data_IF_563631205983
#
_entry.id   IF_563631205983
#
_cell.length_a   1.000
_cell.length_b   1.000
_cell.length_c   1.000
_cell.angle_alpha   90.00
_cell.angle_beta   90.00
_cell.angle_gamma   90.00
#
_symmetry.space_group_name_H-M   'P 1'
#
loop_
_entity.id
_entity.type
_entity.pdbx_description
1 polymer ?
#
# COMPACT_ATOMS: atom_id res chain seq x y z
N UNK A 1 -85.52 41.45 -10.00
CA UNK A 1 -83.93 41.83 -9.69
C UNK A 1 -83.59 40.75 -9.10
N UNK A 2 -82.95 39.66 -9.42
CA UNK A 2 -82.56 38.62 -9.09
C UNK A 2 -80.78 38.15 -10.20
N UNK A 3 -79.67 38.67 -9.04
CA UNK A 3 -78.70 37.91 -9.86
C UNK A 3 -78.25 36.94 -9.59
N UNK A 4 -77.63 36.71 -10.94
CA UNK A 4 -77.25 35.16 -11.57
C UNK A 4 -75.53 35.15 -11.36
N UNK A 5 -75.22 34.48 -10.13
CA UNK A 5 -73.95 34.47 -9.73
C UNK A 5 -73.27 32.96 -10.76
N UNK A 6 -72.42 33.07 -11.41
CA UNK A 6 -71.28 32.74 -12.11
C UNK A 6 -70.78 31.61 -12.01
N UNK A 7 -70.71 30.50 -11.73
CA UNK A 7 -69.32 30.08 -11.14
C UNK A 7 -67.88 30.01 -11.57
N UNK A 8 -67.09 30.09 -11.43
CA UNK A 8 -65.80 30.11 -11.31
C UNK A 8 -65.09 29.05 -11.63
N UNK A 9 -64.39 29.12 -12.73
CA UNK A 9 -63.10 27.79 -13.71
C UNK A 9 -62.86 27.14 -12.56
N UNK A 10 -63.05 25.59 -12.39
CA UNK A 10 -62.19 25.14 -11.45
C UNK A 10 -60.78 24.83 -12.54
N UNK A 11 -59.48 25.00 -11.77
CA UNK A 11 -57.98 25.40 -12.57
C UNK A 11 -57.90 23.44 -12.21
N UNK A 12 -57.27 22.98 -13.69
CA UNK A 12 -56.60 22.62 -13.82
C UNK A 12 -55.30 21.98 -12.96
N UNK A 13 -54.89 20.79 -13.07
CA UNK A 13 -54.43 20.20 -11.95
C UNK A 13 -52.65 20.48 -12.63
N UNK A 14 -51.93 21.19 -12.46
CA UNK A 14 -50.16 21.17 -12.47
C UNK A 14 -49.69 19.90 -13.39
N UNK A 15 -49.88 19.89 -14.10
CA UNK A 15 -48.96 18.25 -14.43
C UNK A 15 -47.00 19.18 -13.74
N UNK A 16 -46.86 17.92 -12.93
CA UNK A 16 -45.52 17.74 -12.88
C UNK A 16 -44.31 17.67 -13.87
N UNK A 17 -43.22 18.42 -13.56
CA UNK A 17 -42.68 18.81 -14.72
C UNK A 17 -41.61 17.22 -14.99
N UNK A 18 -41.97 16.81 -16.08
CA UNK A 18 -41.11 15.60 -16.41
C UNK A 18 -39.48 15.65 -16.27
N UNK A 19 -38.68 14.72 -15.70
CA UNK A 19 -37.52 14.77 -15.39
C UNK A 19 -36.54 15.22 -16.62
N UNK A 20 -35.30 15.80 -16.76
CA UNK A 20 -34.89 15.92 -17.91
C UNK A 20 -34.23 14.99 -18.42
N UNK A 21 -34.13 14.39 -19.86
CA UNK A 21 -33.42 13.04 -20.02
C UNK A 21 -31.85 12.79 -19.56
N UNK A 22 -31.50 11.99 -18.41
CA UNK A 22 -29.99 11.95 -18.90
C UNK A 22 -29.23 11.96 -19.59
N UNK A 23 -28.22 13.40 -19.53
CA UNK A 23 -27.09 12.94 -20.60
C UNK A 23 -26.25 11.61 -20.10
N UNK A 24 -25.56 11.02 -21.57
CA UNK A 24 -24.75 9.96 -21.75
C UNK A 24 -23.78 10.15 -20.08
N UNK A 25 -22.84 11.65 -20.08
CA UNK A 25 -22.01 11.58 -18.75
C UNK A 25 -22.55 11.62 -17.51
N UNK A 26 -23.65 11.93 -17.20
CA UNK A 26 -24.51 11.72 -16.13
C UNK A 26 -24.83 10.31 -16.03
N UNK A 27 -25.14 9.51 -16.41
CA UNK A 27 -25.63 7.99 -16.36
C UNK A 27 -23.79 6.96 -16.50
N UNK A 28 -23.11 8.03 -17.01
CA UNK A 28 -21.99 7.44 -16.56
C UNK A 28 -21.26 7.81 -15.14
N UNK A 29 -21.40 8.46 -14.74
CA UNK A 29 -20.78 9.39 -12.98
C UNK A 29 -22.00 8.41 -12.54
N UNK A 30 -23.16 8.17 -12.75
CA UNK A 30 -23.70 7.43 -11.78
C UNK A 30 -23.28 5.80 -11.44
N UNK A 31 -22.84 5.39 -12.80
CA UNK A 31 -22.37 3.97 -12.74
C UNK A 31 -21.06 4.05 -11.78
N UNK A 32 -20.04 4.90 -12.07
CA UNK A 32 -18.85 5.05 -11.38
C UNK A 32 -18.80 5.61 -10.14
N UNK A 33 -19.96 5.63 -9.48
CA UNK A 33 -20.58 6.34 -8.27
C UNK A 33 -20.99 5.33 -7.52
N UNK A 34 -21.97 4.17 -8.11
CA UNK A 34 -22.56 2.28 -7.75
C UNK A 34 -21.28 1.78 -7.52
N UNK A 35 -20.20 1.48 -8.94
CA UNK A 35 -19.24 0.98 -8.81
C UNK A 35 -17.85 1.16 -7.50
N UNK A 36 -18.12 2.71 -7.44
CA UNK A 36 -17.22 3.15 -5.87
C UNK A 36 -17.58 2.45 -4.58
N UNK A 37 -19.19 2.14 -4.14
CA UNK A 37 -19.75 2.19 -3.17
C UNK A 37 -19.80 1.16 -2.94
N UNK A 38 -20.01 -0.16 -3.83
CA UNK A 38 -19.69 -1.32 -4.00
C UNK A 38 -18.40 -1.70 -3.36
N UNK A 39 -17.28 -1.28 -4.01
CA UNK A 39 -15.84 -1.38 -3.58
C UNK A 39 -15.33 -0.91 -2.24
N UNK A 40 -16.22 -0.07 -1.82
CA UNK A 40 -16.33 0.32 -0.37
C UNK A 40 -16.90 -0.58 0.35
N UNK A 41 -17.47 -1.32 -0.09
CA UNK A 41 -18.99 -2.30 0.82
C UNK A 41 -17.94 -3.45 0.92
N UNK A 42 -17.40 -3.85 -0.36
CA UNK A 42 -16.53 -5.20 0.01
C UNK A 42 -14.99 -4.95 0.67
N UNK A 43 -14.30 -3.82 0.54
CA UNK A 43 -13.19 -3.15 1.68
C UNK A 43 -13.71 -3.20 2.92
N UNK A 44 -15.14 -2.87 3.57
CA UNK A 44 -15.38 -2.80 5.09
C UNK A 44 -15.21 -4.14 5.53
N UNK A 45 -15.43 -4.91 4.81
CA UNK A 45 -15.31 -6.28 4.94
C UNK A 45 -13.89 -6.72 5.48
N UNK A 46 -13.01 -6.30 4.94
CA UNK A 46 -11.60 -6.66 5.06
C UNK A 46 -10.73 -5.69 6.39
N UNK A 47 -11.69 -5.03 7.16
CA UNK A 47 -11.04 -4.20 8.66
C UNK A 47 -9.88 -3.20 8.19
N UNK A 48 -10.25 -2.55 6.83
CA UNK A 48 -8.97 -2.14 6.07
C UNK A 48 -9.54 -0.11 6.70
N UNK A 49 -8.60 0.69 7.12
CA UNK A 49 -8.93 1.96 6.98
C UNK A 49 -9.48 2.72 6.44
N UNK A 50 -10.60 3.16 6.74
CA UNK A 50 -11.41 3.85 5.67
C UNK A 50 -10.57 5.06 4.35
N UNK A 51 -9.34 5.44 5.13
CA UNK A 51 -8.55 6.37 4.05
C UNK A 51 -7.54 5.57 3.56
N UNK A 52 -6.83 4.77 3.75
CA UNK A 52 -6.15 3.68 2.96
C UNK A 52 -7.34 3.32 1.95
N UNK A 53 -8.42 2.67 2.11
CA UNK A 53 -9.68 2.37 1.15
C UNK A 53 -9.58 3.26 0.39
N UNK A 54 -9.85 4.36 0.61
CA UNK A 54 -10.44 5.85 -0.43
C UNK A 54 -8.83 5.96 -1.24
N UNK A 55 -7.92 5.94 -0.59
CA UNK A 55 -6.49 5.90 -1.45
C UNK A 55 -6.70 5.00 -2.70
N UNK A 56 -6.30 3.46 -1.84
CA UNK A 56 -6.33 2.55 -3.24
C UNK A 56 -7.68 2.40 -3.90
N UNK A 57 -8.54 3.28 -3.74
CA UNK A 57 -9.91 3.46 -4.85
C UNK A 57 -9.73 4.71 -6.01
N UNK A 58 -9.08 5.47 -5.31
CA UNK A 58 -8.56 6.55 -5.71
C UNK A 58 -8.11 6.20 -7.28
N UNK A 59 -6.70 5.19 -7.21
CA UNK A 59 -6.17 4.55 -8.18
C UNK A 59 -6.49 3.48 -8.88
N UNK A 60 -7.97 2.68 -8.24
CA UNK A 60 -8.43 1.67 -9.08
C UNK A 60 -8.33 1.77 -9.94
N UNK A 61 -7.85 1.05 -11.14
CA UNK A 61 -8.14 0.59 -12.42
C UNK A 61 -8.47 -0.90 -12.49
N UNK A 62 -10.19 -1.05 -12.76
CA UNK A 62 -10.86 -2.34 -13.11
C UNK A 62 -10.85 -3.03 -14.31
N UNK A 63 -10.47 -3.65 -15.31
CA UNK A 63 -10.79 -3.87 -16.56
C UNK A 63 -12.07 -5.04 -15.76
N UNK A 64 -12.91 -4.61 -16.54
CA UNK A 64 -14.01 -5.44 -16.22
C UNK A 64 -14.90 -5.58 -17.78
N UNK A 65 -14.84 -7.28 -18.17
CA UNK A 65 -15.23 -7.64 -19.34
C UNK A 65 -17.04 -7.33 -18.94
N UNK A 66 -17.97 -6.68 -19.91
CA UNK A 66 -19.21 -6.37 -20.16
C UNK A 66 -19.63 -7.02 -21.26
N UNK A 67 -20.24 -8.17 -20.83
CA UNK A 67 -21.43 -8.84 -22.20
C UNK A 67 -22.17 -8.24 -22.26
N UNK A 68 -22.34 -7.03 -23.42
CA UNK A 68 -23.59 -6.65 -23.57
C UNK A 68 -24.85 -7.18 -24.12
N UNK A 69 -25.22 -8.24 -24.09
CA UNK A 69 -25.77 -9.22 -25.06
C UNK A 69 -27.11 -8.68 -25.15
N UNK A 70 -28.05 -8.41 -26.08
CA UNK A 70 -29.76 -8.63 -26.41
C UNK A 70 -30.29 -7.73 -25.22
N UNK A 71 -31.72 -7.57 -25.69
CA UNK A 71 -32.55 -6.62 -25.23
C UNK A 71 -32.73 -6.76 -23.75
N UNK A 72 -32.65 -8.32 -23.11
CA UNK A 72 -32.45 -9.17 -21.42
C UNK A 72 -31.61 -8.92 -21.07
N UNK A 73 -30.73 -8.24 -20.23
CA UNK A 73 -29.57 -9.15 -19.63
C UNK A 73 -29.88 -10.18 -18.89
N UNK A 74 -29.20 -11.80 -19.11
CA UNK A 74 -29.71 -13.01 -18.38
C UNK A 74 -29.46 -12.15 -16.90
N UNK A 75 -29.97 -12.99 -15.66
CA UNK A 75 -29.87 -12.80 -14.71
C UNK A 75 -28.24 -13.88 -14.77
N UNK A 76 -27.90 -14.82 -15.20
CA UNK A 76 -27.04 -15.50 -15.48
C UNK A 76 -25.44 -14.01 -15.33
N UNK A 77 -25.38 -13.25 -16.31
CA UNK A 77 -24.73 -12.45 -16.48
C UNK A 77 -24.38 -11.72 -15.40
N UNK A 78 -25.24 -11.00 -14.78
CA UNK A 78 -25.45 -10.18 -14.04
C UNK A 78 -24.67 -11.04 -12.96
N UNK A 79 -24.69 -12.34 -12.70
CA UNK A 79 -24.72 -12.82 -11.24
C UNK A 79 -22.69 -13.15 -11.88
N UNK A 80 -22.48 -13.61 -13.06
CA UNK A 80 -21.14 -13.47 -13.53
C UNK A 80 -20.45 -11.93 -13.60
N UNK A 81 -21.05 -11.15 -14.04
CA UNK A 81 -20.52 -9.73 -13.42
C UNK A 81 -19.90 -9.45 -12.11
N UNK A 82 -21.14 -9.67 -11.02
CA UNK A 82 -21.06 -9.60 -10.04
C UNK A 82 -19.79 -10.27 -9.17
N UNK A 83 -19.49 -11.38 -9.33
CA UNK A 83 -18.87 -12.29 -8.79
C UNK A 83 -17.62 -11.83 -9.43
N UNK A 84 -17.08 -11.73 -10.97
CA UNK A 84 -15.88 -11.11 -11.36
C UNK A 84 -15.54 -9.85 -10.57
N UNK A 85 -16.70 -8.93 -10.20
CA UNK A 85 -16.42 -7.46 -9.97
C UNK A 85 -15.75 -7.83 -8.70
N UNK A 86 -16.18 -8.34 -7.84
CA UNK A 86 -16.32 -8.98 -6.46
C UNK A 86 -14.50 -9.23 -6.00
N UNK A 87 -14.46 -10.23 -7.17
CA UNK A 87 -13.19 -11.46 -7.43
C UNK A 87 -11.84 -9.83 -7.68
N UNK A 88 -12.46 -8.95 -8.99
CA UNK A 88 -11.28 -8.19 -9.25
C UNK A 88 -11.50 -7.24 -7.90
N UNK A 89 -11.92 -6.48 -7.20
CA UNK A 89 -11.51 -5.27 -6.30
C UNK A 89 -11.04 -6.10 -4.92
N UNK A 90 -11.54 -7.37 -4.82
CA UNK A 90 -11.29 -7.81 -3.98
C UNK A 90 -9.61 -8.35 -3.51
N UNK A 91 -8.83 -8.58 -4.72
CA UNK A 91 -7.39 -9.27 -5.52
C UNK A 91 -6.62 -7.69 -5.51
N UNK A 92 -7.17 -6.68 -5.61
CA UNK A 92 -7.12 -4.78 -6.08
C UNK A 92 -6.80 -4.37 -4.85
N UNK A 93 -7.54 -4.81 -3.42
CA UNK A 93 -8.08 -4.00 -2.44
C UNK A 93 -6.57 -4.94 -1.39
N UNK A 94 -6.45 -6.27 -1.75
CA UNK A 94 -5.53 -6.73 -1.53
C UNK A 94 -4.51 -6.63 -1.51
N UNK A 95 -3.75 -6.40 -2.88
CA UNK A 95 -2.56 -5.44 -3.26
C UNK A 95 -2.10 -3.94 -3.04
N UNK A 96 -3.64 -2.96 -2.57
CA UNK A 96 -3.72 -1.79 -2.51
C UNK A 96 -2.82 -1.88 -0.57
N UNK A 97 -3.77 -2.62 -0.07
CA UNK A 97 -3.29 -2.59 1.12
C UNK A 97 -1.92 -4.00 1.74
N UNK A 98 -1.58 -4.29 0.97
CA UNK A 98 -0.44 -5.23 1.34
C UNK A 98 1.15 -4.76 1.28
N UNK A 99 1.14 -3.31 0.87
CA UNK A 99 1.98 -2.28 1.25
C UNK A 99 2.24 -1.42 2.29
N UNK A 100 2.72 -1.57 3.44
CA UNK A 100 2.34 -0.45 4.61
C UNK A 100 3.54 -0.07 4.82
N UNK A 101 3.90 1.13 4.67
CA UNK A 101 5.56 1.85 4.59
C UNK A 101 5.72 2.05 5.62
N UNK A 102 7.39 1.36 6.07
CA UNK A 102 7.51 0.89 7.76
C UNK A 102 7.70 -0.39 7.93
N UNK A 103 6.70 -1.18 7.35
CA UNK A 103 6.45 -2.67 7.70
C UNK A 103 6.43 -3.57 6.35
N UNK A 104 7.26 -4.73 7.11
CA UNK A 104 7.34 -5.84 6.00
C UNK A 104 6.25 -6.99 5.86
N UNK A 105 5.70 -7.32 4.83
CA UNK A 105 4.31 -8.29 4.48
C UNK A 105 4.99 -9.43 5.40
N UNK A 106 3.73 -9.61 6.12
CA UNK A 106 3.57 -11.21 6.78
C UNK A 106 2.93 -12.27 6.18
N UNK A 107 3.35 -12.87 5.21
CA UNK A 107 2.59 -13.81 4.86
C UNK A 107 1.89 -15.04 5.60
N UNK A 108 2.83 -15.28 6.93
CA UNK A 108 1.83 -16.31 7.63
C UNK A 108 0.80 -16.00 8.41
N UNK A 109 0.71 -14.44 8.52
CA UNK A 109 -0.90 -13.95 9.50
C UNK A 109 -1.54 -13.32 7.89
N UNK A 110 -0.89 -12.96 6.58
CA UNK A 110 -1.74 -12.91 5.64
C UNK A 110 -1.88 -10.69 5.98
N UNK A 111 -1.05 -9.97 6.28
CA UNK A 111 -1.70 -8.41 6.91
C UNK A 111 -0.16 -8.14 6.98
N UNK A 112 0.37 -6.63 6.58
CA UNK A 112 1.14 -5.58 6.15
C UNK A 112 1.47 -4.90 7.93
N UNK A 113 0.28 -5.70 8.84
CA UNK A 113 0.24 -4.70 10.29
C UNK A 113 0.27 -5.40 11.38
N UNK A 114 0.63 -6.80 11.56
CA UNK A 114 0.86 -7.70 12.28
C UNK A 114 2.15 -7.68 13.28
N UNK A 115 2.18 -7.56 14.40
CA UNK A 115 3.60 -7.82 15.23
C UNK A 115 5.35 -7.80 14.41
N UNK A 116 4.99 -8.91 13.52
CA UNK A 116 6.18 -9.49 13.01
C UNK A 116 7.04 -8.90 12.22
N UNK A 117 5.83 -7.52 11.28
CA UNK A 117 5.89 -6.55 10.19
C UNK A 117 7.42 -5.59 10.84
N UNK A 118 7.60 -5.67 11.83
CA UNK A 118 8.85 -4.36 12.08
C UNK A 118 9.60 -5.15 12.96
N UNK A 119 10.59 -4.44 13.13
CA UNK A 119 12.16 -4.73 13.74
C UNK A 119 11.56 -4.46 15.49
N UNK A 120 11.97 -5.22 16.41
CA UNK A 120 12.04 -5.13 18.11
C UNK A 120 12.69 -4.12 18.59
N UNK A 121 14.39 -3.88 17.86
CA UNK A 121 15.25 -3.08 18.04
C UNK A 121 15.52 -2.22 16.76
N UNK A 122 16.06 -1.01 17.22
CA UNK A 122 16.53 -0.08 15.78
C UNK A 122 17.79 -0.80 15.01
N UNK A 123 18.57 -1.72 15.67
CA UNK A 123 19.72 -2.24 15.03
C UNK A 123 19.54 -3.74 14.37
N UNK A 124 18.13 -3.79 14.45
CA UNK A 124 17.53 -5.10 13.66
C UNK A 124 17.32 -4.53 12.41
N UNK A 125 17.37 -5.79 11.56
CA UNK A 125 17.09 -5.85 10.06
C UNK A 125 16.52 -6.71 9.03
N UNK A 126 15.69 -6.50 8.52
CA UNK A 126 14.95 -7.72 8.04
C UNK A 126 15.94 -8.59 7.19
N UNK A 127 15.70 -10.41 7.98
CA UNK A 127 16.85 -11.06 7.43
C UNK A 127 16.08 -12.01 6.23
N UNK A 128 15.07 -11.30 5.96
CA UNK A 128 14.11 -12.96 5.37
C UNK A 128 12.78 -13.17 5.99
N UNK A 129 12.11 -14.02 5.32
CA UNK A 129 11.22 -15.01 5.52
C UNK A 129 11.41 -16.42 5.94
N UNK A 130 10.81 -17.38 6.71
CA UNK A 130 10.95 -18.23 7.78
C UNK A 130 9.89 -19.26 6.46
N UNK A 131 9.87 -20.56 6.97
CA UNK A 131 9.56 -21.53 5.67
C UNK A 131 7.90 -20.85 5.65
N UNK A 132 7.37 -20.71 6.30
CA UNK A 132 5.98 -20.31 6.72
C UNK A 132 5.53 -18.89 6.08
N UNK A 133 6.40 -18.34 5.69
CA UNK A 133 6.54 -16.57 5.23
C UNK A 133 6.33 -15.44 5.93
N UNK A 134 6.66 -16.27 7.49
CA UNK A 134 7.00 -15.17 8.42
C UNK A 134 8.14 -14.15 8.37
N UNK A 135 8.28 -13.17 8.63
CA UNK A 135 9.51 -11.98 8.79
C UNK A 135 10.41 -12.78 9.56
N UNK A 136 11.28 -13.01 9.55
CA UNK A 136 12.75 -12.51 10.47
C UNK A 136 13.42 -11.49 10.40
N UNK A 137 14.30 -11.52 11.60
CA UNK A 137 14.75 -9.94 11.80
C UNK A 137 15.76 -10.39 12.83
N UNK A 138 17.63 -9.53 12.17
CA UNK A 138 18.09 -10.36 12.83
C UNK A 138 19.00 -8.83 12.84
N UNK A 139 19.87 -8.72 13.80
CA UNK A 139 21.04 -7.53 14.23
C UNK A 139 21.76 -7.24 12.89
N UNK A 140 22.01 -5.79 12.92
CA UNK A 140 22.88 -5.38 11.83
C UNK A 140 24.27 -6.15 11.78
N UNK A 141 24.72 -6.48 12.42
CA UNK A 141 26.55 -6.71 12.48
C UNK A 141 26.13 -8.24 12.52
N UNK A 142 25.28 -8.83 12.99
CA UNK A 142 25.15 -10.34 12.78
C UNK A 142 25.14 -10.95 11.49
N UNK A 143 24.17 -9.93 10.21
CA UNK A 143 23.86 -9.79 9.36
C UNK A 143 25.34 -9.58 8.30
N UNK A 144 26.25 -8.47 9.18
CA UNK A 144 27.29 -8.77 8.77
C UNK A 144 28.15 -9.93 8.56
N UNK A 145 28.04 -10.57 9.89
CA UNK A 145 29.15 -11.97 10.16
C UNK A 145 28.39 -12.50 9.03
N UNK A 146 27.39 -13.02 9.05
CA UNK A 146 26.59 -13.71 8.12
C UNK A 146 27.15 -14.07 6.87
N UNK A 147 26.95 -12.73 5.76
CA UNK A 147 27.67 -12.40 4.76
C UNK A 147 29.21 -11.91 4.77
N UNK A 148 30.13 -12.57 6.10
CA UNK A 148 31.07 -12.56 5.77
C UNK A 148 31.62 -10.75 5.23
N UNK A 149 31.34 -9.80 5.63
CA UNK A 149 31.69 -8.68 5.19
C UNK A 149 32.95 -7.96 5.78
N UNK A 150 33.98 -8.31 4.60
CA UNK A 150 34.93 -7.17 5.29
C UNK A 150 34.84 -6.38 6.17
N UNK A 151 35.89 -5.66 6.69
CA UNK A 151 35.76 -4.52 7.76
C UNK A 151 34.60 -4.18 9.00
N UNK A 152 33.97 -5.36 8.95
CA UNK A 152 32.69 -5.53 10.03
C UNK A 152 33.28 -4.79 11.50
N UNK A 153 34.27 -4.96 11.76
CA UNK A 153 35.07 -4.18 12.99
C UNK A 153 34.92 -2.48 13.05
N UNK A 154 34.61 -2.17 11.80
CA UNK A 154 35.06 -0.47 11.37
C UNK A 154 33.43 0.13 11.75
N UNK A 155 32.39 -0.62 11.96
CA UNK A 155 31.22 -0.15 12.56
C UNK A 155 31.49 0.25 13.85
N UNK A 156 32.39 -0.46 14.58
CA UNK A 156 32.67 0.01 16.48
C UNK A 156 33.87 0.92 16.52
N UNK A 157 34.72 1.68 14.79
CA UNK A 157 35.96 2.30 15.87
C UNK A 157 35.81 3.92 15.71
N UNK A 158 36.57 4.24 16.70
CA UNK A 158 36.30 5.88 16.77
C UNK A 158 35.90 6.67 15.95
N UNK A 159 36.17 6.17 14.17
CA UNK A 159 34.68 6.85 13.25
C UNK A 159 34.58 6.39 12.73
N UNK A 160 33.27 5.34 13.21
CA UNK A 160 32.82 4.42 12.44
C UNK A 160 32.48 4.38 10.53
N UNK A 161 32.46 3.41 9.92
CA UNK A 161 32.33 3.53 8.57
C UNK A 161 30.71 3.31 8.37
N UNK A 162 29.95 3.90 7.71
CA UNK A 162 28.93 2.96 7.11
C UNK A 162 28.92 2.00 6.09
N UNK A 163 28.66 0.71 6.27
CA UNK A 163 28.88 -0.57 5.63
C UNK A 163 26.93 -0.96 5.14
N UNK A 164 26.57 -1.39 3.60
CA UNK A 164 25.80 -1.19 2.68
C UNK A 164 25.75 -2.95 2.85
N UNK A 165 25.37 -3.50 2.69
CA UNK A 165 24.83 -4.70 1.76
C UNK A 165 23.35 -4.67 1.62
N UNK A 166 23.64 -5.33 -0.45
CA UNK A 166 22.81 -5.68 -1.11
C UNK A 166 22.40 -6.97 -1.30
N UNK A 167 21.09 -7.02 -0.64
CA UNK A 167 20.33 -8.52 -1.04
C UNK A 167 18.96 -8.84 -2.03
N UNK A 168 19.97 -9.77 -3.46
CA UNK A 168 18.53 -9.95 -3.95
C UNK A 168 17.56 -10.40 -3.26
N UNK A 169 15.83 -10.35 -3.96
CA UNK A 169 14.82 -11.52 -3.73
C UNK A 169 15.15 -12.58 -3.34
N UNK A 170 15.60 -13.07 -3.76
CA UNK A 170 16.38 -14.87 -4.03
C UNK A 170 16.90 -15.03 -2.51
N UNK A 171 17.64 -14.01 -2.08
CA UNK A 171 18.30 -14.77 -0.60
C UNK A 171 17.40 -14.34 0.21
N UNK A 172 16.44 -13.60 -0.01
CA UNK A 172 15.40 -12.69 1.34
C UNK A 172 14.34 -13.70 1.41
N UNK A 173 13.85 -14.74 0.11
CA UNK A 173 12.63 -15.72 0.06
C UNK A 173 13.48 -17.09 0.19
N UNK A 174 14.77 -16.94 0.75
CA UNK A 174 15.31 -18.66 0.16
C UNK A 174 15.14 -19.32 1.85
N UNK A 175 13.91 -20.72 1.25
CA UNK A 175 13.93 -21.55 2.00
C UNK A 175 12.06 -21.67 1.99
N UNK A 176 11.56 -19.83 2.03
CA UNK A 176 10.16 -19.86 1.95
C UNK A 176 9.79 -21.16 1.10
N UNK A 177 8.54 -21.76 1.54
CA UNK A 177 7.65 -23.19 0.76
C UNK A 177 6.69 -22.37 -0.09
N UNK A 178 6.32 -22.49 -1.62
CA UNK A 178 5.77 -22.32 -2.41
C UNK A 178 4.16 -21.58 -2.11
N UNK A 179 3.92 -21.96 -1.15
CA UNK A 179 2.76 -21.41 -0.99
C UNK A 179 2.64 -20.34 0.11
N UNK A 180 3.60 -20.20 0.26
CA UNK A 180 3.63 -18.51 1.48
C UNK A 180 4.45 -17.95 0.36
N UNK A 181 4.04 -16.65 -0.38
CA UNK A 181 4.20 -15.59 -0.53
C UNK A 181 4.96 -15.48 -2.02
N UNK A 182 5.18 -16.67 -2.63
CA UNK A 182 6.14 -17.17 -3.78
C UNK A 182 5.44 -16.72 -4.82
N UNK A 183 4.12 -16.83 -4.68
CA UNK A 183 3.33 -16.32 -5.82
C UNK A 183 2.46 -15.47 -6.04
N UNK A 184 2.57 -14.74 -4.58
CA UNK A 184 1.53 -13.61 -4.07
C UNK A 184 1.56 -12.61 -5.36
N UNK A 185 0.78 -12.28 -5.82
CA UNK A 185 0.42 -10.95 -6.80
C UNK A 185 -0.05 -9.88 -5.74
N UNK A 186 -0.35 -10.07 -4.32
CA UNK A 186 -0.24 -8.80 -3.71
C UNK A 186 0.77 -8.01 -3.45
N UNK A 187 1.59 -8.80 -3.31
CA UNK A 187 3.30 -8.35 -2.62
C UNK A 187 4.50 -9.02 -2.79
N UNK A 188 5.53 -8.06 -3.81
CA UNK A 188 6.84 -8.91 -3.81
C UNK A 188 7.67 -7.87 -3.84
N UNK A 189 8.44 -8.46 -2.59
CA UNK A 189 9.66 -7.69 -2.69
C UNK A 189 10.95 -8.34 -3.65
N UNK A 190 11.38 -7.13 -4.51
CA UNK A 190 11.92 -7.40 -5.01
C UNK A 190 13.72 -7.58 -5.15
N UNK A 191 13.90 -7.49 -3.65
CA UNK A 191 15.49 -6.63 -3.16
C UNK A 191 15.20 -5.55 -2.34
N UNK A 192 16.81 -5.61 -1.23
CA UNK A 192 16.82 -4.64 0.01
C UNK A 192 18.18 -4.16 0.18
N UNK A 193 18.53 -3.32 0.65
CA UNK A 193 19.67 -2.48 0.31
C UNK A 193 19.90 -2.35 1.72
N UNK A 194 20.88 -2.83 2.54
CA UNK A 194 20.91 -2.73 4.64
C UNK A 194 21.88 -1.76 4.72
N UNK A 195 22.07 -0.60 4.91
CA UNK A 195 23.26 0.36 5.97
C UNK A 195 23.16 0.12 7.44
N UNK A 196 24.24 0.36 7.82
CA UNK A 196 24.14 -0.01 9.16
C UNK A 196 25.54 0.54 10.01
N UNK A 197 26.04 0.90 11.07
CA UNK A 197 25.11 1.23 12.30
C UNK A 197 25.20 2.88 11.87
N UNK A 198 23.90 3.51 11.37
CA UNK A 198 23.83 4.91 11.13
C UNK A 198 23.46 5.87 12.54
N UNK A 199 24.34 6.83 12.80
CA UNK A 199 23.89 7.59 14.08
C UNK A 199 22.60 8.40 13.78
N UNK A 200 21.36 8.34 14.63
CA UNK A 200 19.77 9.17 14.55
C UNK A 200 20.41 10.38 14.25
N UNK A 201 21.33 11.27 14.68
CA UNK A 201 21.39 12.46 14.45
C UNK A 201 21.61 12.86 13.06
N UNK A 202 22.33 11.39 11.83
CA UNK A 202 23.14 11.22 10.99
C UNK A 202 24.36 12.02 10.73
N UNK A 203 24.64 12.36 11.91
CA UNK A 203 26.47 12.97 12.24
C UNK A 203 27.31 11.85 11.86
N UNK A 204 28.09 11.36 11.00
CA UNK A 204 29.04 10.08 10.79
C UNK A 204 30.19 10.35 11.12
N UNK A 205 30.64 11.56 11.67
CA UNK A 205 31.97 12.08 11.03
C UNK A 205 32.30 11.60 13.05
N UNK A 206 31.40 12.01 14.13
CA UNK A 206 32.07 11.73 15.24
C UNK A 206 31.28 10.72 15.93
N UNK A 207 32.13 9.89 16.98
CA UNK A 207 31.62 9.12 17.82
C UNK A 207 30.77 9.64 18.82
N UNK A 208 29.36 9.61 18.48
CA UNK A 208 28.39 10.31 19.71
C UNK A 208 27.59 9.00 20.23
N UNK A 209 27.46 8.88 21.65
CA UNK A 209 26.42 8.17 22.78
C UNK A 209 25.46 8.03 22.01
N UNK A 210 24.58 9.62 20.95
CA UNK A 210 23.77 8.86 20.12
C UNK A 210 22.90 7.27 19.50
N UNK A 211 21.94 6.71 20.20
CA UNK A 211 21.70 5.27 19.62
C UNK A 211 21.85 5.37 17.89
N UNK A 212 21.89 4.09 17.27
CA UNK A 212 22.38 4.10 15.83
C UNK A 212 21.71 2.69 15.41
N UNK A 213 21.47 2.97 14.39
CA UNK A 213 20.36 2.57 13.24
C UNK A 213 20.84 1.63 12.48
N UNK A 214 19.77 0.41 11.94
CA UNK A 214 20.13 -0.24 10.93
C UNK A 214 19.16 0.75 9.52
N UNK A 215 19.53 0.97 8.64
CA UNK A 215 18.67 1.65 7.76
C UNK A 215 18.31 0.36 6.57
N UNK A 216 17.21 0.09 6.33
CA UNK A 216 16.91 -0.55 5.32
C UNK A 216 15.85 -0.38 4.70
N UNK A 217 16.75 0.22 3.11
CA UNK A 217 15.29 0.63 1.32
C UNK A 217 15.15 -0.54 0.97
N UNK A 218 14.05 -1.02 0.86
CA UNK A 218 13.53 -2.65 0.04
C UNK A 218 12.79 -1.82 -1.01
N UNK A 219 12.46 -2.45 -2.46
CA UNK A 219 12.08 -1.90 -3.32
C UNK A 219 10.72 -3.51 -3.38
N UNK A 220 9.59 -2.75 -3.35
CA UNK A 220 8.42 -3.90 -3.26
C UNK A 220 7.55 -3.43 -4.71
N UNK A 221 7.44 -4.71 -5.29
CA UNK A 221 6.28 -4.96 -6.33
C UNK A 221 4.65 -5.18 -5.70
N UNK A 222 3.68 -3.96 -5.45
CA UNK A 222 2.55 -4.74 -5.68
C UNK A 222 1.95 -4.72 -6.87
N UNK A 223 0.86 -5.86 -7.27
CA UNK A 223 0.75 -6.08 -8.63
C UNK A 223 -1.29 -6.01 -8.52
N UNK A 224 -2.08 -4.54 -8.88
CA UNK A 224 -3.17 -4.31 -9.14
C UNK A 224 -4.20 -5.43 -10.25
N UNK A 225 -4.13 -6.63 -9.84
CA UNK A 225 -4.47 -7.17 -10.98
C UNK A 225 -3.17 -7.59 -12.19
N UNK A 226 -3.89 -8.02 -13.38
CA UNK A 226 -2.90 -8.82 -14.10
C UNK A 226 -1.51 -7.49 -14.96
N UNK A 227 -2.08 -6.85 -15.26
CA UNK A 227 -1.45 -5.36 -15.62
C UNK A 227 -0.73 -4.30 -15.07
N UNK A 228 -1.09 -3.96 -13.92
CA UNK A 228 -0.79 -2.68 -13.14
C UNK A 228 0.52 -3.19 -12.49
N UNK A 229 2.00 -3.07 -12.37
CA UNK A 229 2.97 -3.26 -11.61
C UNK A 229 2.75 -1.53 -11.31
N UNK A 230 3.05 -1.81 -9.69
CA UNK A 230 3.42 -0.40 -8.63
C UNK A 230 4.87 -0.77 -7.84
N UNK A 231 5.70 -0.37 -8.51
CA UNK A 231 6.49 -0.05 -7.66
C UNK A 231 7.19 0.68 -6.53
N UNK A 232 7.14 0.40 -5.14
CA UNK A 232 6.91 1.33 -4.31
C UNK A 232 8.52 0.73 -3.46
N UNK A 233 9.04 2.02 -2.70
CA UNK A 233 10.31 1.96 -1.90
C UNK A 233 9.75 1.94 -0.17
N UNK A 234 10.61 0.75 0.36
CA UNK A 234 10.09 0.87 2.22
C UNK A 234 11.33 1.08 2.24
N UNK A 235 11.22 2.15 3.86
CA UNK A 235 12.07 2.48 4.47
C UNK A 235 12.08 1.90 5.54
N UNK A 236 12.86 1.12 6.02
CA UNK A 236 12.93 0.77 7.72
C UNK A 236 14.18 0.88 8.34
N UNK A 237 13.83 1.26 9.73
CA UNK A 237 14.64 2.03 11.18
C UNK A 237 14.80 3.34 10.89
N UNK A 238 14.56 4.02 10.15
CA UNK A 238 14.31 5.18 9.90
C UNK A 238 12.90 5.63 9.22
N UNK A 239 12.03 6.51 9.34
CA UNK A 239 11.47 6.97 9.01
C UNK A 239 11.61 7.96 8.36
N UNK A 240 10.54 8.58 7.27
CA UNK A 240 11.11 9.91 6.14
C UNK A 240 10.91 11.06 7.15
N UNK A 241 10.10 11.08 8.00
CA UNK A 241 10.08 12.38 8.60
C UNK A 241 11.56 12.64 10.04
N UNK A 242 11.71 11.63 10.54
CA UNK A 242 12.78 11.63 11.38
C UNK A 242 14.09 11.73 10.32
N UNK A 243 14.38 11.69 9.12
CA UNK A 243 15.36 11.67 7.96
C UNK A 243 15.23 13.63 7.56
N UNK A 244 13.59 13.75 7.67
CA UNK A 244 13.74 15.39 7.49
C UNK A 244 14.08 16.07 8.77
N UNK A 245 13.26 15.63 10.06
CA UNK A 245 13.56 16.81 11.12
C UNK A 245 15.16 16.57 11.34
N UNK A 246 16.15 15.84 10.69
CA UNK A 246 17.40 15.54 11.23
C UNK A 246 18.09 16.59 10.00
N UNK A 247 17.47 16.40 8.78
CA UNK A 247 17.90 17.44 7.61
C UNK A 247 17.67 18.68 7.72
N UNK A 248 16.39 18.96 8.49
CA UNK A 248 16.29 20.37 8.51
C UNK A 248 16.65 20.84 10.33
N UNK A 249 17.28 20.39 11.21
CA UNK A 249 17.71 20.73 12.48
C UNK A 249 19.96 20.37 11.96
N UNK A 250 20.00 19.67 11.40
CA UNK A 250 21.80 19.41 10.81
C UNK A 250 22.27 20.77 10.50
N UNK A 251 22.47 21.66 11.02
CA UNK A 251 23.67 22.63 11.02
C UNK A 251 23.19 24.12 9.42
N UNK A 252 22.98 25.33 10.13
CA UNK A 252 23.66 26.04 8.95
C UNK A 252 24.64 25.70 8.62
N UNK A 253 24.33 25.72 7.20
CA UNK A 253 25.70 25.75 6.11
C UNK A 253 26.82 27.01 6.38
N UNK A 254 27.41 26.77 7.31
CA UNK A 254 28.49 27.69 6.92
C UNK A 254 28.81 28.65 5.98
N UNK A 255 28.83 30.26 6.19
CA UNK A 255 29.00 31.19 5.06
C UNK A 255 30.25 30.95 4.01
N UNK A 256 30.68 29.34 3.64
CA UNK A 256 31.40 29.38 2.99
C UNK A 256 30.87 28.42 1.79
N UNK A 257 30.08 27.74 1.51
CA UNK A 257 29.25 27.00 0.49
C UNK A 257 28.35 28.01 -0.68
#
# INVERSE_FOLDING_TARGET
MADTQTPAPRRAPRRKPQPRPQTINERAERALRELRTIAREIGAGQDIDPRELDDALGELTLPVTVELGGDSLPRENVEKLATDLRSRVDEMLKAAVAFRRGHVYCFFCDRPDCSHTQPTQRDETFAGYTPTGRPTWTTFTNLCLEHAVDRVDLLYADRPEIIAITQPDSALKEGMLPGFGGDSLAYNMLGQVVAGLIPLNLDVERRSDVPRVALTIQLVETRCGRAIRRLRANLLGLTSTEIQDVAASGYARGPAE
#
